data_IF_285977302487
#
_entry.id   IF_285977302487
#
_cell.length_a   1.000
_cell.length_b   1.000
_cell.length_c   1.000
_cell.angle_alpha   90.00
_cell.angle_beta   90.00
_cell.angle_gamma   90.00
#
_symmetry.space_group_name_H-M   'P 1'
#
loop_
_entity.id
_entity.type
_entity.pdbx_description
1 polymer ?
#
# COMPACT_ATOMS: atom_id res chain seq x y z
N UNK A 1 16.85 -15.76 2.98
CA UNK A 1 15.36 -15.43 2.65
C UNK A 1 14.71 -14.85 4.69
N UNK A 2 14.77 -13.90 4.30
CA UNK A 2 14.20 -12.89 5.93
C UNK A 2 13.05 -12.84 5.73
N UNK A 3 12.30 -14.06 5.84
CA UNK A 3 10.42 -13.67 6.34
C UNK A 3 10.29 -13.00 7.48
N UNK A 4 9.38 -12.24 7.30
CA UNK A 4 8.64 -11.05 8.85
C UNK A 4 8.16 -12.12 9.92
N UNK A 5 8.96 -12.34 10.97
CA UNK A 5 8.86 -13.17 12.48
C UNK A 5 7.40 -12.57 12.46
N UNK A 6 6.70 -13.72 13.56
CA UNK A 6 5.43 -13.24 14.18
C UNK A 6 5.17 -12.59 15.10
N UNK A 7 6.40 -11.52 15.53
CA UNK A 7 6.59 -10.71 16.56
C UNK A 7 6.40 -9.06 15.53
N UNK A 8 6.67 -9.17 14.46
CA UNK A 8 6.39 -8.09 13.46
C UNK A 8 4.83 -8.01 13.16
N UNK A 9 4.30 -9.00 13.01
CA UNK A 9 2.76 -8.70 12.86
C UNK A 9 2.24 -8.63 14.08
N UNK A 10 2.53 -9.13 15.07
CA UNK A 10 1.66 -9.00 16.63
C UNK A 10 1.83 -7.18 16.82
N UNK A 11 3.04 -6.80 16.47
CA UNK A 11 3.18 -5.52 16.84
C UNK A 11 1.93 -4.60 15.71
N UNK A 12 1.93 -4.98 14.64
CA UNK A 12 1.17 -4.30 13.80
C UNK A 12 -0.37 -4.64 14.26
N UNK A 13 -0.49 -5.83 14.85
CA UNK A 13 -2.65 -5.64 15.28
C UNK A 13 -2.13 -4.89 16.56
N UNK A 14 -1.42 -4.73 17.65
CA UNK A 14 -1.01 -3.68 18.71
C UNK A 14 -1.54 -2.77 18.73
N UNK A 15 -0.85 -1.72 17.33
CA UNK A 15 -1.18 -0.85 17.71
C UNK A 15 -2.89 -0.29 16.49
N UNK A 16 -3.76 -1.51 16.41
CA UNK A 16 -4.87 -1.55 16.06
C UNK A 16 -5.94 -1.33 17.32
N UNK A 17 -5.01 -1.31 18.46
CA UNK A 17 -6.29 -1.23 19.82
C UNK A 17 -6.05 0.04 20.40
N UNK A 18 -5.10 0.67 19.90
CA UNK A 18 -4.88 2.33 20.58
C UNK A 18 -4.97 3.36 19.04
N UNK A 19 -5.87 3.49 18.24
CA UNK A 19 -5.84 4.30 17.28
C UNK A 19 -6.24 6.35 17.59
N UNK A 20 -5.25 6.62 17.16
CA UNK A 20 -5.36 8.05 17.04
C UNK A 20 -6.37 8.57 15.84
N UNK A 21 -7.81 8.42 16.39
CA UNK A 21 -8.70 9.23 15.25
C UNK A 21 -9.32 10.31 15.73
N UNK A 22 -8.68 11.36 15.03
CA UNK A 22 -9.09 12.33 14.51
C UNK A 22 -8.83 12.46 13.09
N UNK A 23 -10.18 12.63 12.43
CA UNK A 23 -10.65 12.59 11.05
C UNK A 23 -10.28 11.41 10.15
N UNK A 24 -10.65 10.11 10.20
CA UNK A 24 -10.68 8.89 9.01
C UNK A 24 -11.89 8.97 8.78
N UNK A 25 -12.00 8.00 7.14
CA UNK A 25 -13.24 7.32 6.74
C UNK A 25 -12.97 5.80 6.76
N UNK A 26 -14.27 5.40 6.76
CA UNK A 26 -14.39 3.98 7.36
C UNK A 26 -14.75 3.63 5.93
N UNK A 27 -13.88 2.23 5.48
CA UNK A 27 -13.85 1.44 3.84
C UNK A 27 -14.60 0.29 3.93
N UNK A 28 -15.62 -0.57 2.95
CA UNK A 28 -16.02 -1.71 3.31
C UNK A 28 -15.10 -2.47 2.75
N UNK A 29 -15.37 -3.85 3.23
CA UNK A 29 -14.39 -5.22 2.62
C UNK A 29 -12.68 -4.50 1.88
N UNK A 30 -11.86 -3.23 2.88
CA UNK A 30 -10.69 -2.60 1.62
C UNK A 30 -9.89 -3.57 1.39
N UNK A 31 -9.71 -5.25 1.78
CA UNK A 31 -8.54 -6.05 1.71
C UNK A 31 -8.17 -6.30 0.29
N UNK A 32 -9.25 -6.95 0.05
CA UNK A 32 -8.64 -6.91 -1.20
C UNK A 32 -8.46 -6.31 -2.65
N UNK A 33 -9.56 -5.31 -2.21
CA UNK A 33 -9.17 -3.58 -3.03
C UNK A 33 -7.40 -3.52 -2.79
N UNK A 34 -6.50 -3.67 -1.45
CA UNK A 34 -5.68 -3.15 -0.94
C UNK A 34 -4.68 -4.08 -1.99
N UNK A 35 -5.41 -5.62 -1.85
CA UNK A 35 -4.27 -6.57 -2.38
C UNK A 35 -4.15 -6.78 -3.61
N UNK A 36 -5.19 -6.35 -4.47
CA UNK A 36 -5.75 -6.53 -6.36
C UNK A 36 -4.91 -5.69 -6.83
N UNK A 37 -3.50 -5.94 -7.79
CA UNK A 37 -2.51 -5.09 -8.41
C UNK A 37 -2.96 -4.75 -9.50
N UNK A 38 -4.21 -5.59 -10.51
CA UNK A 38 -5.06 -5.62 -11.46
C UNK A 38 -5.63 -4.55 -11.37
N UNK A 39 -6.65 -4.73 -10.94
CA UNK A 39 -7.65 -3.27 -9.79
C UNK A 39 -7.23 -2.01 -9.81
N UNK A 40 -5.99 -2.18 -8.99
CA UNK A 40 -5.28 -0.85 -8.64
C UNK A 40 -4.75 0.42 -9.51
N UNK A 41 -4.40 -0.83 -10.82
CA UNK A 41 -4.11 0.07 -12.08
C UNK A 41 -5.02 1.11 -12.83
N UNK A 42 -6.40 0.34 -12.43
CA UNK A 42 -7.71 0.87 -12.79
C UNK A 42 -8.19 2.16 -12.14
N UNK A 43 -7.75 2.53 -11.01
CA UNK A 43 -7.89 4.03 -10.09
C UNK A 43 -7.07 4.52 -9.34
N UNK A 44 -5.79 4.16 -9.52
CA UNK A 44 -4.91 4.70 -8.72
C UNK A 44 -4.29 5.90 -9.74
N UNK A 45 -4.80 6.44 -9.73
CA UNK A 45 -3.73 8.03 -10.36
C UNK A 45 -2.45 7.92 -10.18
N UNK A 46 -1.81 7.68 -8.86
CA UNK A 46 -0.54 7.85 -8.89
C UNK A 46 0.46 6.86 -9.10
N UNK A 47 0.22 5.22 -9.87
CA UNK A 47 0.46 4.30 -9.75
C UNK A 47 0.68 4.29 -11.62
N UNK A 48 1.81 4.51 -11.79
CA UNK A 48 2.46 4.94 -13.02
C UNK A 48 2.56 3.50 -13.35
N UNK A 49 3.61 2.52 -12.67
CA UNK A 49 3.50 1.01 -13.14
C UNK A 49 3.03 0.26 -11.97
N UNK A 50 3.01 -0.77 -11.96
CA UNK A 50 2.69 -1.48 -10.52
C UNK A 50 2.54 -3.26 -11.54
N UNK A 51 3.48 -4.11 -11.03
CA UNK A 51 3.35 -5.73 -11.16
C UNK A 51 4.44 -6.22 -10.11
N UNK A 52 3.43 -7.80 -10.01
CA UNK A 52 4.63 -8.58 -9.55
C UNK A 52 5.91 -8.84 -10.40
N UNK A 53 6.83 -8.84 -9.18
CA UNK A 53 8.39 -9.71 -9.67
C UNK A 53 8.54 -10.79 -9.22
N UNK A 54 9.04 -11.73 -9.79
CA UNK A 54 10.00 -13.17 -9.55
C UNK A 54 11.82 -12.79 -9.93
N UNK A 55 12.10 -13.59 -9.22
CA UNK A 55 13.49 -13.74 -9.11
C UNK A 55 13.86 -14.96 -8.30
N UNK A 56 14.04 -16.23 -9.16
CA UNK A 56 13.82 -17.81 -8.77
C UNK A 56 12.47 -17.63 -7.50
N UNK A 57 13.13 -18.48 -6.19
CA UNK A 57 11.81 -18.42 -5.25
C UNK A 57 11.18 -16.98 -4.91
N UNK A 58 12.14 -16.08 -4.79
CA UNK A 58 11.10 -14.70 -4.07
C UNK A 58 10.25 -14.02 -5.65
N UNK A 59 9.04 -13.79 -4.35
CA UNK A 59 7.97 -13.08 -4.74
C UNK A 59 8.05 -11.65 -4.51
N UNK A 60 7.84 -10.84 -5.27
CA UNK A 60 7.90 -9.24 -4.63
C UNK A 60 6.97 -8.89 -5.93
N UNK A 61 6.79 -7.23 -5.74
CA UNK A 61 6.15 -6.24 -6.29
C UNK A 61 7.09 -4.71 -6.72
N UNK A 62 6.68 -4.91 -8.36
CA UNK A 62 7.69 -3.47 -8.62
C UNK A 62 6.44 -2.60 -8.80
N UNK A 63 6.93 -1.11 -8.11
CA UNK A 63 5.72 -0.01 -8.17
C UNK A 63 6.76 1.27 -8.50
N UNK A 64 6.02 2.08 -9.83
CA UNK A 64 6.47 3.24 -10.12
C UNK A 64 5.58 4.19 -9.27
N UNK A 65 5.56 5.20 -9.01
CA UNK A 65 4.98 6.09 -8.35
C UNK A 65 5.39 7.29 -9.01
N UNK A 66 4.02 8.06 -9.50
CA UNK A 66 4.31 9.27 -10.58
C UNK A 66 4.61 10.35 -9.49
N UNK A 67 5.18 11.09 -9.27
CA UNK A 67 5.71 12.06 -8.93
C UNK A 67 5.23 13.33 -9.99
N UNK A 68 4.28 14.68 -8.77
CA UNK A 68 4.11 15.90 -9.70
C UNK A 68 4.84 16.69 -10.74
N UNK A 69 4.73 16.25 -11.73
CA UNK A 69 5.49 16.94 -12.44
C UNK A 69 6.08 18.11 -12.03
N UNK A 70 4.94 19.15 -12.38
CA UNK A 70 5.35 20.77 -11.72
C UNK A 70 6.53 20.88 -10.66
N UNK A 71 6.72 20.02 -9.87
CA UNK A 71 7.65 19.80 -8.69
C UNK A 71 8.83 19.78 -9.45
N UNK A 72 9.04 19.31 -10.51
CA UNK A 72 10.09 19.03 -11.45
C UNK A 72 11.32 17.99 -10.35
N UNK A 73 9.98 16.59 -9.75
CA UNK A 73 11.22 15.84 -9.20
C UNK A 73 10.64 14.43 -10.17
N UNK A 74 11.91 13.60 -10.45
CA UNK A 74 12.05 12.19 -10.67
C UNK A 74 11.05 11.37 -9.80
N UNK A 75 10.30 10.75 -11.00
CA UNK A 75 9.14 9.50 -10.00
C UNK A 75 10.32 9.04 -9.06
N UNK A 76 9.48 7.60 -8.33
CA UNK A 76 10.05 6.92 -7.75
C UNK A 76 10.19 5.92 -7.90
N UNK A 77 10.60 4.68 -7.72
CA UNK A 77 9.88 3.59 -7.98
C UNK A 77 10.82 2.54 -6.59
N UNK A 78 9.61 1.01 -6.48
CA UNK A 78 10.01 0.45 -4.99
C UNK A 78 10.45 -0.73 -5.76
N UNK A 79 10.91 -1.62 -5.32
CA UNK A 79 11.26 -3.06 -5.03
C UNK A 79 10.52 -4.10 -4.16
N UNK A 80 10.00 -4.22 -3.56
CA UNK A 80 9.66 -4.80 -1.92
C UNK A 80 9.05 -6.19 -2.08
N UNK A 81 9.20 -7.24 -1.37
CA UNK A 81 8.43 -8.26 -0.92
C UNK A 81 7.09 -7.64 -0.17
N UNK A 82 6.02 -8.44 -0.48
CA UNK A 82 4.83 -8.47 0.43
C UNK A 82 4.16 -9.65 0.86
N UNK A 83 3.74 -9.58 2.47
CA UNK A 83 3.56 -11.00 3.01
C UNK A 83 2.10 -10.48 3.26
N UNK A 84 0.99 -11.55 3.23
CA UNK A 84 -0.41 -11.27 3.75
C UNK A 84 -0.43 -12.30 4.80
N UNK A 85 -1.23 -11.83 5.82
CA UNK A 85 -1.39 -12.84 7.16
C UNK A 85 -2.88 -12.21 7.35
N UNK A 86 -3.64 -13.51 7.92
CA UNK A 86 -5.00 -12.89 8.32
C UNK A 86 -4.80 -14.03 9.74
N UNK A 87 -5.22 -12.75 11.57
CA UNK A 87 -4.50 -12.95 12.24
C UNK A 87 -6.36 -13.02 13.02
N UNK A 88 -6.62 -14.16 13.44
CA UNK A 88 -7.64 -14.07 14.66
C UNK A 88 -7.16 -13.38 16.02
N UNK A 89 -7.95 -12.83 16.15
CA UNK A 89 -7.46 -11.63 17.73
C UNK A 89 -8.54 -11.28 18.52
N UNK A 90 -8.63 -11.63 19.31
CA UNK A 90 -10.23 -11.44 20.60
C UNK A 90 -11.52 -11.49 19.72
N UNK A 91 -11.63 -12.70 19.08
CA UNK A 91 -12.92 -12.85 18.07
C UNK A 91 -12.99 -11.75 17.12
N UNK A 92 -11.91 -11.09 16.02
CA UNK A 92 -12.01 -10.04 15.51
C UNK A 92 -11.13 -10.92 14.94
N UNK A 93 -11.05 -10.85 13.18
CA UNK A 93 -10.03 -11.35 11.73
C UNK A 93 -9.46 -10.07 11.73
N UNK A 94 -8.37 -10.34 11.62
CA UNK A 94 -7.17 -8.98 10.82
C UNK A 94 -6.40 -9.44 9.99
N UNK A 95 -6.74 -8.30 8.84
CA UNK A 95 -6.28 -8.35 7.78
C UNK A 95 -4.70 -8.02 7.64
N UNK A 96 -3.36 -8.53 7.84
CA UNK A 96 -1.64 -7.86 7.83
C UNK A 96 -1.61 -7.63 6.58
N UNK A 97 -1.09 -7.18 6.19
CA UNK A 97 0.28 -6.95 5.45
C UNK A 97 1.12 -5.88 5.99
N UNK A 98 1.98 -7.14 5.25
CA UNK A 98 3.79 -6.42 5.96
C UNK A 98 4.39 -6.47 4.18
N UNK A 99 5.35 -5.16 4.17
CA UNK A 99 5.82 -4.99 3.03
C UNK A 99 7.66 -4.22 3.40
N UNK A 100 8.76 -4.67 2.65
CA UNK A 100 10.04 -3.99 2.99
C UNK A 100 10.56 -4.49 1.64
N UNK A 101 10.99 -3.26 1.11
CA UNK A 101 12.72 -3.57 0.33
C UNK A 101 12.97 -4.08 0.35
N UNK A 102 13.06 -4.76 -1.05
CA UNK A 102 14.26 -5.86 -1.14
C UNK A 102 14.81 -5.84 -2.67
N UNK A 103 16.00 -6.33 -3.02
CA UNK A 103 16.72 -6.11 -3.81
C UNK A 103 16.24 -7.42 -4.78
N UNK A 104 15.74 -7.04 -6.52
CA UNK A 104 15.65 -8.22 -6.98
C UNK A 104 16.61 -8.08 -8.52
N UNK A 105 17.44 -8.96 -8.47
CA UNK A 105 18.93 -8.90 -9.69
C UNK A 105 18.28 -8.62 -11.03
N UNK A 106 17.24 -8.92 -11.34
CA UNK A 106 15.91 -8.81 -12.44
C UNK A 106 15.38 -7.28 -12.96
N UNK A 107 15.67 -6.66 -11.25
CA UNK A 107 14.90 -5.27 -11.36
C UNK A 107 15.65 -4.33 -11.06
N UNK A 108 16.83 -3.85 -11.91
CA UNK A 108 18.00 -2.80 -11.68
C UNK A 108 17.17 -1.63 -11.47
N UNK A 109 18.29 -0.65 -10.92
CA UNK A 109 17.47 0.75 -11.01
C UNK A 109 17.68 1.42 -12.42
N UNK A 110 16.46 2.59 -12.88
CA UNK A 110 16.17 2.76 -14.13
C UNK A 110 16.70 4.45 -13.70
N UNK A 111 17.41 4.54 -15.07
CA UNK A 111 17.71 6.28 -15.58
C UNK A 111 16.39 7.22 -15.25
N UNK A 112 16.59 7.95 -15.10
CA UNK A 112 15.69 8.91 -14.51
C UNK A 112 14.60 8.75 -13.30
N UNK A 113 14.47 7.43 -12.88
CA UNK A 113 13.93 7.44 -11.58
C UNK A 113 14.72 7.25 -10.73
N UNK A 114 13.97 7.15 -8.87
CA UNK A 114 14.65 7.11 -7.88
C UNK A 114 14.37 5.95 -7.30
N UNK A 115 15.52 5.05 -7.10
CA UNK A 115 14.94 3.54 -6.34
C UNK A 115 14.97 4.14 -4.49
N UNK A 116 13.67 3.58 -4.21
CA UNK A 116 13.61 3.95 -3.05
C UNK A 116 13.88 1.92 -2.54
N UNK A 117 15.04 2.26 -2.18
CA UNK A 117 15.54 1.00 -1.39
C UNK A 117 15.66 0.61 0.24
N UNK A 118 15.18 1.48 0.86
CA UNK A 118 14.74 1.47 2.21
C UNK A 118 13.37 2.41 2.49
N UNK A 119 12.39 1.17 2.20
CA UNK A 119 11.32 0.88 2.85
C UNK A 119 10.41 -0.15 3.59
N UNK A 120 9.84 0.15 4.36
CA UNK A 120 9.12 -0.68 5.41
C UNK A 120 7.77 -0.17 5.41
N UNK A 121 6.69 -0.72 5.32
CA UNK A 121 5.34 -0.68 5.65
C UNK A 121 4.48 -1.87 6.51
N UNK A 122 4.10 -1.57 7.27
CA UNK A 122 2.91 -2.25 8.22
C UNK A 122 1.30 -2.40 8.25
N UNK A 123 0.73 -2.76 7.42
CA UNK A 123 -0.77 -2.47 7.30
C UNK A 123 -1.37 -3.38 8.34
N UNK A 124 -2.97 -2.95 8.82
CA UNK A 124 -3.60 -4.01 9.75
C UNK A 124 -5.07 -3.39 9.51
N UNK A 125 -5.46 -4.28 8.87
CA UNK A 125 -7.10 -4.22 8.97
C UNK A 125 -8.14 -5.01 9.04
N UNK A 126 -9.36 -4.28 9.75
CA UNK A 126 -10.21 -5.23 10.34
C UNK A 126 -11.33 -4.68 9.89
N UNK A 127 -12.58 -5.30 9.93
CA UNK A 127 -14.00 -5.00 9.91
C UNK A 127 -14.54 -3.78 11.09
N UNK A 128 -15.19 -3.02 10.96
CA UNK A 128 -15.58 -2.19 12.38
C UNK A 128 -16.88 -2.70 12.93
N UNK A 129 -17.60 -3.55 12.27
CA UNK A 129 -18.69 -3.89 12.82
C UNK A 129 -19.77 -3.49 11.96
N UNK A 130 -20.06 -2.20 11.24
CA UNK A 130 -20.75 -0.95 10.87
C UNK A 130 -20.77 -1.13 9.34
N UNK A 131 -20.09 -2.81 8.58
CA UNK A 131 -20.37 -2.66 7.29
C UNK A 131 -18.80 -1.67 6.84
N UNK A 132 -18.17 -0.94 7.29
CA UNK A 132 -16.76 -0.78 7.31
C UNK A 132 -15.71 -0.97 7.62
N UNK A 133 -14.22 -0.72 7.55
CA UNK A 133 -13.06 -1.35 7.80
C UNK A 133 -12.41 -0.27 8.17
N UNK A 134 -11.64 -0.69 10.03
CA UNK A 134 -10.51 0.07 10.46
C UNK A 134 -9.45 -0.52 10.09
N UNK A 135 -8.60 0.50 9.66
CA UNK A 135 -6.80 0.32 8.76
C UNK A 135 -6.08 0.96 10.15
N UNK A 136 -4.61 0.61 9.98
CA UNK A 136 -3.85 1.05 10.67
C UNK A 136 -2.61 0.83 9.70
N UNK A 137 -2.27 1.54 9.61
CA UNK A 137 -1.10 1.47 8.82
C UNK A 137 0.49 2.48 9.22
N UNK A 138 1.76 1.51 9.42
CA UNK A 138 3.18 2.69 9.82
C UNK A 138 3.73 2.13 8.44
N UNK A 139 4.12 3.38 8.39
CA UNK A 139 4.97 3.69 6.86
C UNK A 139 6.30 4.15 7.12
N UNK A 140 7.15 3.48 6.49
CA UNK A 140 8.46 4.28 6.08
C UNK A 140 9.52 4.02 4.94
N UNK A 141 9.78 5.07 4.61
CA UNK A 141 10.85 5.01 3.40
C UNK A 141 11.77 6.58 3.50
N UNK A 142 13.40 6.08 2.80
CA UNK A 142 13.99 6.97 2.14
C UNK A 142 14.14 7.28 1.14
N UNK A 143 12.98 8.63 0.89
CA UNK A 143 12.76 9.18 -1.02
C UNK A 143 13.91 9.43 -1.71
N UNK A 144 15.31 8.88 -0.80
CA UNK A 144 17.11 9.61 -1.44
C UNK A 144 16.72 11.03 -1.62
N UNK A 145 16.76 11.95 -0.87
CA UNK A 145 17.03 13.21 -1.27
C UNK A 145 15.67 14.11 0.16
N UNK A 146 16.23 15.52 -0.31
CA UNK A 146 15.53 16.28 0.83
C UNK A 146 14.29 16.82 -0.23
N UNK A 147 13.04 16.11 0.69
CA UNK A 147 11.56 16.27 0.47
C UNK A 147 11.21 17.92 0.71
N UNK A 148 11.03 18.27 -0.57
CA UNK A 148 10.99 19.91 -0.49
C UNK A 148 9.36 20.22 0.40
N UNK A 149 9.25 21.07 1.48
CA UNK A 149 7.99 21.77 2.45
C UNK A 149 6.60 21.71 1.58
N UNK A 150 6.85 22.21 0.07
CA UNK A 150 5.70 22.35 -1.13
C UNK A 150 5.09 20.71 -1.37
N UNK A 151 5.98 19.99 -1.22
CA UNK A 151 5.38 18.49 -1.46
C UNK A 151 4.82 17.99 -0.38
N UNK A 152 5.24 17.98 0.47
CA UNK A 152 4.48 17.96 2.09
C UNK A 152 2.98 18.46 2.08
N UNK A 153 3.04 19.55 2.35
CA UNK A 153 1.94 20.58 1.71
C UNK A 153 0.71 19.83 1.07
N UNK A 154 1.05 19.57 -0.28
CA UNK A 154 0.95 18.97 -1.03
C UNK A 154 -0.11 18.22 -0.36
N UNK A 155 0.84 16.87 -0.28
CA UNK A 155 0.99 15.38 0.41
C UNK A 155 -0.58 15.74 1.06
N UNK A 156 -0.31 16.77 2.30
CA UNK A 156 -1.68 16.64 3.58
C UNK A 156 -2.65 17.14 2.83
N UNK A 157 -2.70 18.34 1.81
CA UNK A 157 -3.50 18.98 1.55
C UNK A 157 -4.87 18.05 0.33
N UNK A 158 -4.12 17.66 -0.04
CA UNK A 158 -4.52 17.26 -1.93
C UNK A 158 -4.38 15.49 -1.93
N UNK A 159 -3.19 15.29 -2.20
CA UNK A 159 -2.50 13.92 -2.21
C UNK A 159 -3.25 13.03 -1.25
N UNK A 160 -2.81 13.27 -0.03
CA UNK A 160 -3.51 11.86 1.03
C UNK A 160 -5.21 11.71 0.64
N UNK A 161 -5.99 13.05 1.15
CA UNK A 161 -6.83 12.70 0.70
C UNK A 161 -8.02 12.54 -0.53
N UNK A 162 -7.24 12.84 -1.59
CA UNK A 162 -7.51 12.43 -3.11
C UNK A 162 -7.59 10.73 -3.30
N UNK A 163 -6.15 10.43 -2.45
CA UNK A 163 -6.12 8.96 -2.28
C UNK A 163 -7.04 8.44 -1.85
N UNK A 164 -7.73 8.71 -0.68
CA UNK A 164 -8.42 8.24 0.27
C UNK A 164 -10.06 7.94 -0.65
N UNK A 165 -9.94 8.98 -1.29
CA UNK A 165 -11.46 9.17 -1.86
C UNK A 165 -11.35 8.15 -3.18
N UNK A 166 -10.28 8.09 -3.94
CA UNK A 166 -10.38 7.03 -4.72
C UNK A 166 -10.24 5.93 -4.46
N UNK A 167 -9.40 5.19 -3.11
CA UNK A 167 -9.60 3.87 -2.55
C UNK A 167 -11.19 4.06 -1.95
N UNK A 168 -12.04 4.52 -1.50
CA UNK A 168 -13.11 4.52 -0.87
C UNK A 168 -13.81 4.15 -2.18
N UNK A 169 -14.29 4.97 -3.60
CA UNK A 169 -14.56 4.40 -4.76
C UNK A 169 -14.41 2.79 -5.41
N UNK A 170 -12.65 2.76 -5.45
CA UNK A 170 -13.08 1.26 -5.55
C UNK A 170 -13.44 0.39 -4.72
N UNK A 171 -13.40 0.68 -3.18
CA UNK A 171 -14.30 -0.26 -2.61
C UNK A 171 -15.21 -0.66 -3.10
N UNK A 172 -16.17 0.71 -3.24
CA UNK A 172 -17.97 0.71 -4.00
C UNK A 172 -17.88 -0.02 -5.41
N UNK A 173 -17.07 0.21 -6.18
CA UNK A 173 -17.05 -0.67 -7.16
C UNK A 173 -16.42 -1.79 -7.15
N UNK A 174 -15.68 -2.63 -6.30
CA UNK A 174 -15.07 -3.31 -6.49
C UNK A 174 -15.90 -4.99 -6.71
N UNK A 175 -16.99 -4.71 -6.43
CA UNK A 175 -17.78 -6.15 -6.68
C UNK A 175 -18.20 -5.91 -8.06
N UNK A 176 -18.53 -5.11 -8.80
CA UNK A 176 -18.68 -5.03 -10.46
C UNK A 176 -18.02 -5.19 -11.38
N UNK A 177 -16.70 -5.31 -10.42
CA UNK A 177 -15.20 -5.31 -11.45
C UNK A 177 -14.92 -7.08 -11.46
N UNK A 178 -15.19 -7.50 -10.23
CA UNK A 178 -15.29 -8.77 -9.83
C UNK A 178 -15.96 -9.72 -10.54
N UNK A 179 -17.53 -9.02 -10.59
CA UNK A 179 -18.66 -9.63 -11.78
C UNK A 179 -17.86 -9.41 -13.68
N UNK A 180 -17.21 -8.22 -13.36
CA UNK A 180 -17.13 -8.39 -15.24
C UNK A 180 -15.75 -9.38 -15.47
N UNK A 181 -14.89 -9.85 -14.51
CA UNK A 181 -13.69 -10.66 -14.87
C UNK A 181 -14.41 -12.15 -14.81
N UNK A 182 -15.77 -11.98 -13.99
CA UNK A 182 -16.42 -13.75 -14.02
C UNK A 182 -17.18 -14.07 -15.73
N UNK A 183 -17.81 -12.83 -16.45
CA UNK A 183 -18.06 -13.15 -17.64
C UNK A 183 -17.09 -12.90 -19.17
N UNK A 184 -15.74 -13.62 -18.67
CA UNK A 184 -14.22 -12.97 -19.97
C UNK A 184 -13.99 -15.14 -19.73
#
# INVERSE_FOLDING_TARGET
>A
MSMFGKVEFDEACKELDEPQIEDYEFFTESHDVYMDLEYRKTWDTYAKELREVQEGDKEGIYWQVNYPSYLFMSNRDYVYMRQYRVIEKDGKTIHCVLTRSEPFGNEPERSGVIRVDDYLSYSALTSDGQGGTKAFMKYYDNPKGNIPTMLINWAAKTGVPGFLSQMQTACKGYPKYLQSKQTT
#
